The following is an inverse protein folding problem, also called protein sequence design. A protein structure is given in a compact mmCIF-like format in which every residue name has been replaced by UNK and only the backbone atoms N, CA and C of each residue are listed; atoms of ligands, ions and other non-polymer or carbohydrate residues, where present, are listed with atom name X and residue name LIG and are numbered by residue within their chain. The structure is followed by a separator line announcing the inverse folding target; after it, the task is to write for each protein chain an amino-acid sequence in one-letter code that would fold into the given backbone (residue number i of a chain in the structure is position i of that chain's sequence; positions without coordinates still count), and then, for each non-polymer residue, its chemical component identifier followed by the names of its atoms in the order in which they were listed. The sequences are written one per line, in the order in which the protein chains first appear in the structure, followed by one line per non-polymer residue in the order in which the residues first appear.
data_IF_449695242020
#
_entry.id   IF_449695242020
#
_cell.length_a   1.000
_cell.length_b   1.000
_cell.length_c   1.000
_cell.angle_alpha   90.00
_cell.angle_beta   90.00
_cell.angle_gamma   90.00
#
_symmetry.space_group_name_H-M   'P 1'
#
loop_
_entity.id
_entity.type
_entity.pdbx_description
1 polymer ?
#
# COMPACT_ATOMS: atom_id res chain seq x y z
N UNK A 1 15.13 -9.21 -2.36
CA UNK A 1 14.41 -9.69 -4.04
C UNK A 1 12.64 -8.84 -3.59
N UNK A 2 11.97 -8.23 -4.66
CA UNK A 2 10.48 -8.27 -4.35
C UNK A 2 9.72 -9.65 -4.13
N UNK A 3 8.95 -9.46 -3.10
CA UNK A 3 7.75 -10.80 -2.65
C UNK A 3 7.15 -10.37 -3.56
N UNK A 4 6.82 -9.22 -4.18
CA UNK A 4 5.47 -9.50 -5.09
C UNK A 4 4.76 -7.91 -5.19
N UNK A 5 3.59 -7.52 -5.74
CA UNK A 5 2.96 -6.58 -6.18
C UNK A 5 1.59 -6.12 -5.52
N UNK A 6 1.13 -4.88 -5.08
CA UNK A 6 -0.23 -4.90 -5.13
C UNK A 6 -0.77 -4.08 -5.37
N UNK A 7 -2.07 -3.75 -6.09
CA UNK A 7 -2.58 -3.12 -6.94
C UNK A 7 -3.79 -3.00 -5.45
N UNK A 8 -3.77 -1.13 -5.51
CA UNK A 8 -5.18 -0.77 -4.09
C UNK A 8 -5.79 0.41 -4.95
N UNK A 9 -6.91 0.66 -4.75
CA UNK A 9 -7.71 1.52 -4.73
C UNK A 9 -7.82 1.96 -3.29
N UNK A 10 -8.32 3.52 -3.13
CA UNK A 10 -8.89 4.28 -1.94
C UNK A 10 -10.08 4.75 -2.11
N UNK A 11 -10.79 3.99 -1.20
CA UNK A 11 -11.96 4.33 -0.88
C UNK A 11 -12.37 5.34 0.53
N UNK A 12 -12.41 6.83 0.19
CA UNK A 12 -12.79 7.31 1.90
C UNK A 12 -13.61 6.73 2.88
N UNK A 13 -14.80 6.24 1.85
CA UNK A 13 -16.17 5.56 2.53
C UNK A 13 -15.69 4.30 3.64
N UNK A 14 -15.32 3.27 3.09
CA UNK A 14 -15.02 1.86 3.39
C UNK A 14 -13.37 1.74 3.67
N UNK A 15 -12.23 2.80 3.28
CA UNK A 15 -10.75 2.34 3.30
C UNK A 15 -9.95 1.80 2.27
N UNK A 16 -9.02 1.35 1.93
CA UNK A 16 -8.59 0.59 0.78
C UNK A 16 -8.75 -0.62 0.60
N UNK A 17 -8.75 -0.62 -0.47
CA UNK A 17 -9.36 -2.23 -1.36
C UNK A 17 -8.09 -2.57 -1.85
N UNK A 18 -7.99 -3.79 -1.90
CA UNK A 18 -6.91 -4.84 -3.04
C UNK A 18 -7.34 -5.07 -3.99
N UNK A 19 -6.75 -4.22 -4.89
CA UNK A 19 -7.40 -4.57 -6.90
C UNK A 19 -6.71 -6.02 -7.00
N UNK A 20 -5.46 -6.21 -7.23
CA UNK A 20 -5.05 -6.88 -7.68
C UNK A 20 -3.64 -7.23 -6.92
N UNK A 21 -3.07 -8.73 -7.24
CA UNK A 21 -2.03 -9.13 -6.44
C UNK A 21 -1.34 -9.96 -7.53
N UNK A 22 0.12 -9.93 -6.83
CA UNK A 22 1.07 -10.78 -7.59
C UNK A 22 1.97 -11.13 -6.86
N UNK A 23 3.07 -12.55 -7.14
CA UNK A 23 1.98 -13.43 -6.80
C UNK A 23 0.54 -13.31 -6.31
N UNK A 24 -0.55 -14.11 -6.78
CA UNK A 24 -1.80 -14.31 -6.08
C UNK A 24 -1.67 -14.80 -4.52
N UNK A 25 -0.78 -15.52 -3.98
CA UNK A 25 -0.75 -16.03 -3.00
C UNK A 25 0.60 -14.87 -1.65
N UNK A 26 0.69 -13.09 -2.42
CA UNK A 26 1.09 -12.49 -1.26
C UNK A 26 0.01 -12.29 -0.42
N UNK A 27 0.39 -12.57 0.88
CA UNK A 27 -0.03 -11.86 1.99
C UNK A 27 0.37 -10.72 2.15
N UNK A 28 -0.81 -9.90 2.39
CA UNK A 28 -0.35 -8.65 3.31
C UNK A 28 -1.54 -8.32 4.42
N UNK A 29 -0.70 -8.21 5.72
CA UNK A 29 -1.63 -7.35 6.75
C UNK A 29 -2.14 -6.03 6.85
N UNK A 30 -3.61 -6.32 7.38
CA UNK A 30 -4.16 -5.12 7.83
C UNK A 30 -3.87 -4.24 7.63
N UNK A 31 -2.70 -3.98 9.17
CA UNK A 31 -1.64 -3.50 9.57
C UNK A 31 -0.85 -2.45 8.77
N UNK A 32 -0.27 -3.52 8.04
CA UNK A 32 0.65 -2.92 6.81
C UNK A 32 -0.29 -2.24 5.78
N UNK A 33 -1.08 -2.42 5.35
CA UNK A 33 -1.67 -1.47 4.36
C UNK A 33 -2.06 -0.32 5.15
N UNK A 34 -2.70 -0.19 6.36
CA UNK A 34 -3.30 1.15 7.33
C UNK A 34 -1.93 2.04 7.39
N UNK A 35 -0.67 1.20 7.58
CA UNK A 35 0.33 2.01 7.50
C UNK A 35 0.70 2.74 6.47
N UNK A 36 0.57 1.87 5.11
CA UNK A 36 1.17 2.52 3.97
C UNK A 36 -0.29 3.76 3.64
N UNK A 37 -1.45 3.35 3.55
CA UNK A 37 -2.41 4.57 3.76
C UNK A 37 -2.26 5.66 4.71
N UNK A 38 -1.43 5.40 6.00
CA UNK A 38 -1.26 6.48 6.75
C UNK A 38 -0.13 7.24 6.28
N UNK A 39 0.94 6.87 5.55
CA UNK A 39 1.97 7.15 5.31
C UNK A 39 1.65 8.07 4.52
N UNK A 40 0.48 8.20 2.91
CA UNK A 40 0.45 8.89 1.73
C UNK A 40 -0.59 9.55 2.31
N UNK A 41 -1.65 9.38 3.32
CA UNK A 41 -2.61 10.47 3.70
C UNK A 41 -1.85 11.75 4.63
N UNK A 42 -0.64 11.47 5.24
CA UNK A 42 -0.11 12.84 5.42
C UNK A 42 0.36 14.02 4.68
N UNK A 43 0.71 13.37 3.43
CA UNK A 43 1.57 13.93 2.22
C UNK A 43 0.52 14.49 1.70
N UNK A 44 -0.88 13.61 1.19
CA UNK A 44 -1.76 13.85 0.58
C UNK A 44 -1.74 14.49 -0.87
N UNK A 45 -0.90 14.15 -1.34
CA UNK A 45 -0.20 14.28 -2.66
C UNK A 45 0.55 13.05 -3.63
N UNK A 46 -0.04 12.95 -5.02
CA UNK A 46 0.63 12.06 -5.51
C UNK A 46 1.91 12.05 -5.82
N UNK A 47 2.45 10.93 -5.27
CA UNK A 47 3.80 10.47 -5.08
C UNK A 47 4.83 9.15 -4.80
N UNK A 48 5.84 9.11 -4.54
CA UNK A 48 6.27 7.77 -4.23
C UNK A 48 6.70 8.10 -2.65
N UNK A 49 6.66 6.70 -1.78
CA UNK A 49 7.31 6.93 -0.49
C UNK A 49 8.05 5.21 -0.68
N UNK A 50 8.54 4.91 0.42
CA UNK A 50 9.50 4.24 0.88
C UNK A 50 9.27 4.14 2.30
N UNK A 51 8.69 2.62 2.99
CA UNK A 51 8.85 2.28 4.55
C UNK A 51 9.12 0.66 4.75
N UNK A 52 9.60 0.59 5.87
CA UNK A 52 9.89 -0.80 6.75
C UNK A 52 9.12 -0.56 7.65
N UNK A 53 7.97 -1.87 7.51
CA UNK A 53 6.94 -2.44 7.94
C UNK A 53 7.59 -3.69 8.59
N UNK A 54 8.04 -3.84 10.09
CA UNK A 54 8.38 -5.25 10.20
C UNK A 54 10.00 -5.48 9.64
N UNK A 55 10.02 -6.60 8.96
CA UNK A 55 11.04 -7.20 8.20
C UNK A 55 10.35 -6.97 6.55
N UNK A 56 9.73 -6.05 5.99
CA UNK A 56 9.67 -5.94 4.37
C UNK A 56 10.01 -4.48 4.50
N UNK A 57 10.21 -4.29 3.35
CA UNK A 57 11.05 -3.76 2.80
C UNK A 57 9.60 -3.21 1.69
N UNK A 58 9.01 -2.09 1.26
CA UNK A 58 8.03 -1.51 0.81
C UNK A 58 8.19 -0.12 0.08
N UNK A 59 7.73 -0.02 -1.56
CA UNK A 59 8.07 0.84 -2.01
C UNK A 59 6.52 0.74 -2.53
N UNK A 60 5.91 1.90 -2.75
CA UNK A 60 4.46 2.60 -2.95
C UNK A 60 4.10 3.88 -3.48
N UNK A 61 3.59 3.46 -4.73
CA UNK A 61 3.20 4.95 -5.45
C UNK A 61 1.46 5.04 -5.01
N UNK A 62 1.30 6.46 -4.63
CA UNK A 62 -0.30 6.91 -4.87
C UNK A 62 -0.11 7.83 -6.35
N UNK A 63 -1.23 7.62 -7.04
CA UNK A 63 -1.47 8.54 -7.88
C UNK A 63 -2.56 9.73 -7.53
N UNK A 64 -2.62 9.85 -6.18
CA UNK A 64 -3.51 11.28 -6.14
C UNK A 64 -5.32 10.40 -6.04
N UNK A 65 -5.90 10.75 -5.06
CA UNK A 65 -7.75 10.36 -5.96
C UNK A 65 -8.41 11.10 -6.10
#
# INVERSE_FOLDING_TARGET
MPIGLILMRWDPKISTEIISKYPEDVIITEETLMQIYAAHEYTAEPGMISLMVGHLNIASYYTGG
#
